data_IF_102812163960
#
_entry.id   IF_102812163960
#
_cell.length_a   1.000
_cell.length_b   1.000
_cell.length_c   1.000
_cell.angle_alpha   90.00
_cell.angle_beta   90.00
_cell.angle_gamma   90.00
#
_symmetry.space_group_name_H-M   'P 1'
#
loop_
_entity.id
_entity.type
_entity.pdbx_description
1 polymer ?
#
# COMPACT_ATOMS: atom_id res chain seq x y z
N UNK A 1 3.69 -13.29 3.74
CA UNK A 1 4.15 -14.76 3.42
C UNK A 1 3.39 -15.46 2.06
N UNK A 2 2.16 -15.04 1.65
CA UNK A 2 1.63 -15.69 0.51
C UNK A 2 1.99 -15.15 -0.82
N UNK A 3 2.09 -14.00 -0.49
CA UNK A 3 2.84 -13.22 -2.07
C UNK A 3 4.03 -13.09 -2.67
N UNK A 4 5.51 -13.41 -1.57
CA UNK A 4 6.58 -13.59 -1.33
C UNK A 4 7.21 -14.85 -1.74
N UNK A 5 6.46 -15.16 -0.87
CA UNK A 5 6.97 -17.04 -0.34
C UNK A 5 5.42 -18.08 -1.11
N UNK A 6 4.72 -17.62 -1.34
CA UNK A 6 3.66 -18.81 -1.41
C UNK A 6 3.00 -19.54 -0.41
N UNK A 7 3.38 -19.66 0.56
CA UNK A 7 2.97 -20.03 1.87
C UNK A 7 1.87 -19.84 2.53
N UNK A 8 0.78 -20.74 2.35
CA UNK A 8 -0.87 -20.17 2.64
C UNK A 8 -1.38 -19.86 4.25
N UNK A 9 -2.60 -19.80 4.50
CA UNK A 9 -2.84 -19.69 6.25
C UNK A 9 -2.79 -20.64 7.50
N UNK A 10 -2.93 -21.88 6.49
CA UNK A 10 -2.53 -22.82 7.19
C UNK A 10 -1.12 -23.72 7.59
N UNK A 11 -0.39 -22.93 6.50
CA UNK A 11 1.44 -23.32 7.06
C UNK A 11 2.02 -22.48 7.69
N UNK A 12 1.56 -21.49 8.06
CA UNK A 12 1.90 -20.11 8.98
C UNK A 12 1.48 -20.33 10.48
N UNK A 13 2.82 -20.12 11.36
CA UNK A 13 2.64 -20.60 12.59
C UNK A 13 3.04 -18.56 12.81
N UNK A 14 1.76 -18.24 14.30
CA UNK A 14 2.63 -16.88 15.06
C UNK A 14 2.97 -17.75 16.32
N UNK A 15 4.28 -16.82 16.55
CA UNK A 15 4.26 -17.32 17.90
C UNK A 15 4.35 -16.18 18.71
N UNK A 16 4.99 -15.48 18.09
CA UNK A 16 4.51 -13.74 18.93
C UNK A 16 4.36 -12.55 18.04
N UNK A 17 3.78 -11.62 18.66
CA UNK A 17 3.92 -10.46 18.05
C UNK A 17 3.71 -9.34 19.14
N UNK A 18 4.78 -8.48 19.00
CA UNK A 18 4.89 -7.22 19.86
C UNK A 18 4.79 -5.89 19.12
N UNK A 19 4.31 -4.70 19.60
CA UNK A 19 4.50 -3.16 19.22
C UNK A 19 5.68 -2.75 19.89
N UNK A 20 6.28 -2.18 18.62
CA UNK A 20 8.19 -1.60 18.37
C UNK A 20 8.26 -0.56 18.56
N UNK A 21 8.91 0.48 19.35
CA UNK A 21 8.58 1.90 19.07
C UNK A 21 9.69 2.44 18.21
N UNK A 22 9.34 3.47 17.29
CA UNK A 22 10.14 3.73 16.28
C UNK A 22 11.41 3.89 16.29
N UNK A 23 12.33 3.82 16.83
CA UNK A 23 13.56 3.79 16.82
C UNK A 23 13.89 2.63 17.27
N UNK A 24 13.55 1.60 17.31
CA UNK A 24 13.98 0.44 16.86
C UNK A 24 13.24 -0.63 16.19
N UNK A 25 12.63 0.07 14.89
CA UNK A 25 11.95 -0.50 13.81
C UNK A 25 13.37 -0.75 12.80
N UNK A 26 13.76 -1.49 12.65
CA UNK A 26 15.07 -2.44 11.50
C UNK A 26 14.41 -2.03 9.75
N UNK A 27 13.37 -2.12 9.34
CA UNK A 27 13.11 -2.26 7.59
C UNK A 27 12.48 -0.87 7.78
N UNK A 28 13.61 -0.40 6.21
CA UNK A 28 13.63 1.00 5.56
C UNK A 28 11.95 1.17 5.15
N UNK A 29 11.78 0.58 4.80
CA UNK A 29 9.89 0.21 4.40
C UNK A 29 8.49 0.94 5.39
N UNK A 30 9.12 0.52 6.68
CA UNK A 30 8.86 0.76 7.62
C UNK A 30 9.17 2.61 8.04
N UNK A 31 10.64 2.54 8.09
CA UNK A 31 11.48 3.85 8.30
C UNK A 31 10.57 4.65 7.86
N UNK A 32 10.90 4.69 6.80
CA UNK A 32 10.78 5.93 5.44
C UNK A 32 9.15 6.43 6.02
N UNK A 33 8.47 6.24 7.30
CA UNK A 33 7.30 6.72 7.01
C UNK A 33 7.13 7.50 8.80
N UNK A 34 8.50 7.80 9.45
CA UNK A 34 8.69 7.94 10.50
C UNK A 34 9.35 9.52 10.65
N UNK A 35 8.61 9.87 9.99
CA UNK A 35 8.44 11.65 10.01
C UNK A 35 7.43 12.52 10.17
N UNK A 36 7.51 13.25 11.29
CA UNK A 36 5.90 14.25 11.58
C UNK A 36 5.86 14.80 10.84
N UNK A 37 6.26 15.41 9.74
CA UNK A 37 6.19 16.80 8.51
C UNK A 37 5.97 15.68 7.13
N UNK A 38 5.76 14.34 7.20
CA UNK A 38 5.49 13.41 6.21
C UNK A 38 4.44 14.09 5.08
N UNK A 39 4.90 14.32 4.07
CA UNK A 39 4.08 15.28 2.69
C UNK A 39 4.50 14.37 1.50
N UNK A 40 3.35 14.08 0.79
CA UNK A 40 2.98 12.95 -0.53
C UNK A 40 1.85 13.33 -1.29
N UNK A 41 2.51 13.76 -2.56
CA UNK A 41 1.49 13.88 -3.52
C UNK A 41 0.60 12.21 -4.56
N UNK A 42 -0.25 12.45 -4.49
CA UNK A 42 -0.91 11.41 -5.63
C UNK A 42 -0.08 11.04 -7.05
N UNK A 43 0.81 11.39 -7.99
CA UNK A 43 1.13 11.61 -9.22
C UNK A 43 0.39 11.30 -10.09
N UNK A 44 -0.56 9.52 -9.88
CA UNK A 44 -1.32 9.24 -11.14
C UNK A 44 -3.04 8.27 -9.90
N UNK A 45 -3.59 8.81 -10.48
CA UNK A 45 -5.13 8.66 -10.07
C UNK A 45 -5.33 7.59 -11.13
N UNK A 46 -5.91 6.41 -10.72
CA UNK A 46 -6.61 5.80 -12.11
C UNK A 46 -7.86 5.23 -11.46
N UNK A 47 -8.73 5.98 -12.52
CA UNK A 47 -10.21 6.27 -12.25
C UNK A 47 -10.77 4.26 -12.25
N UNK A 48 -10.88 4.07 -11.04
CA UNK A 48 -12.08 2.64 -10.68
C UNK A 48 -13.57 2.17 -11.79
N UNK A 49 -14.25 3.28 -11.95
CA UNK A 49 -15.17 3.69 -12.13
C UNK A 49 -15.32 3.09 -13.82
N UNK A 50 -14.55 2.37 -14.42
CA UNK A 50 -14.21 2.32 -15.81
C UNK A 50 -15.76 1.86 -16.70
N UNK A 51 -16.55 0.95 -16.22
CA UNK A 51 -18.05 1.00 -16.77
C UNK A 51 -19.13 2.06 -16.21
N UNK A 52 -18.91 3.15 -15.33
CA UNK A 52 -19.74 3.95 -15.38
C UNK A 52 -19.30 5.31 -15.79
N UNK A 53 -19.65 5.68 -16.94
CA UNK A 53 -19.90 4.94 -18.44
C UNK A 53 -19.18 4.01 -19.17
N UNK A 54 -19.42 2.98 -19.26
CA UNK A 54 -19.02 1.98 -20.51
C UNK A 54 -18.52 2.58 -21.49
N UNK A 55 -18.87 3.89 -22.09
CA UNK A 55 -18.84 4.47 -23.56
C UNK A 55 -18.96 5.99 -23.02
N UNK A 56 -18.03 6.35 -23.33
CA UNK A 56 -17.88 7.92 -23.35
C UNK A 56 -16.45 8.51 -24.91
N UNK A 57 -17.00 9.80 -24.50
CA UNK A 57 -15.83 10.86 -26.26
C UNK A 57 -15.22 11.42 -25.23
N UNK A 58 -15.04 11.66 -24.14
CA UNK A 58 -13.83 12.16 -23.10
C UNK A 58 -13.12 11.26 -22.85
N UNK A 59 -11.63 11.32 -22.71
CA UNK A 59 -10.51 10.61 -22.63
C UNK A 59 -10.48 10.85 -20.81
N UNK A 60 -10.18 9.93 -19.56
CA UNK A 60 -9.97 10.35 -18.31
C UNK A 60 -9.08 10.89 -17.98
N UNK A 61 -8.78 11.52 -17.00
CA UNK A 61 -7.92 12.55 -16.68
C UNK A 61 -7.16 11.83 -15.31
N UNK A 62 -6.26 11.61 -15.32
CA UNK A 62 -4.99 10.71 -13.88
C UNK A 62 -4.17 11.69 -13.20
N UNK A 63 -4.29 13.25 -14.03
CA UNK A 63 -3.69 14.15 -13.05
C UNK A 63 -4.76 15.20 -12.46
N UNK A 64 -4.48 15.16 -11.22
CA UNK A 64 -5.21 15.76 -10.06
C UNK A 64 -4.84 16.70 -8.91
#
# INVERSE_FOLDING_TARGET
MGARHRARAHSIQILNVEEIAASKCHRPAVKQFHDPKIEFLLPHRVLRGQHKPRFTTKRPNTFF
#
